data_IF_600204147389
#
_entry.id   IF_600204147389
#
_cell.length_a   1.000
_cell.length_b   1.000
_cell.length_c   1.000
_cell.angle_alpha   90.00
_cell.angle_beta   90.00
_cell.angle_gamma   90.00
#
_symmetry.space_group_name_H-M   'P 1'
#
loop_
_entity.id
_entity.type
_entity.pdbx_description
1 polymer ?
#
# COMPACT_ATOMS: atom_id res chain seq x y z
N UNK A 1 19.15 7.19 -10.31
CA UNK A 1 18.46 6.07 -9.55
C UNK A 1 17.29 6.33 -8.99
N UNK A 2 16.32 5.39 -9.39
CA UNK A 2 14.94 5.64 -8.99
C UNK A 2 15.18 5.05 -7.04
N UNK A 3 14.30 5.87 -6.63
CA UNK A 3 14.02 6.37 -5.35
C UNK A 3 12.72 5.11 -5.06
N UNK A 4 12.80 3.74 -4.81
CA UNK A 4 11.70 3.22 -4.34
C UNK A 4 10.92 3.58 -3.35
N UNK A 5 11.82 3.81 -2.28
CA UNK A 5 10.98 3.82 -1.02
C UNK A 5 10.72 5.50 -0.81
N UNK A 6 10.43 5.93 -1.44
CA UNK A 6 9.70 7.80 -1.66
C UNK A 6 8.42 7.82 -1.68
N UNK A 7 7.69 6.71 -1.62
CA UNK A 7 6.09 6.92 -2.12
C UNK A 7 5.62 5.40 -2.03
N UNK A 8 6.04 4.80 -0.50
CA UNK A 8 5.17 3.72 0.30
C UNK A 8 4.37 4.30 1.05
N UNK A 9 3.03 3.99 0.56
CA UNK A 9 1.70 4.22 1.72
C UNK A 9 1.53 3.29 1.97
N UNK A 10 0.40 3.42 3.07
CA UNK A 10 -0.01 1.91 3.75
C UNK A 10 -1.12 2.33 4.16
N UNK A 11 -2.37 1.77 3.24
CA UNK A 11 -3.95 1.61 3.30
C UNK A 11 -4.37 1.60 4.59
N UNK A 12 -3.59 0.78 5.27
CA UNK A 12 -4.10 0.22 6.59
C UNK A 12 -3.47 0.06 7.75
N UNK A 13 -2.79 1.22 8.09
CA UNK A 13 -1.58 2.05 9.33
C UNK A 13 -2.10 1.17 10.67
N UNK A 14 -3.36 0.86 10.82
CA UNK A 14 -3.92 0.36 12.03
C UNK A 14 -3.50 -0.77 12.37
N UNK A 15 -3.35 -1.80 11.32
CA UNK A 15 -3.21 -2.89 11.65
C UNK A 15 -1.50 -3.00 12.50
N UNK A 16 -0.53 -2.15 12.37
CA UNK A 16 0.17 -1.79 13.76
C UNK A 16 0.43 -1.91 14.82
N UNK A 17 -0.72 -1.63 15.00
CA UNK A 17 -1.30 -2.16 16.34
C UNK A 17 -0.94 -3.58 16.91
N UNK A 18 -1.07 -4.55 15.53
CA UNK A 18 -0.96 -5.96 15.85
C UNK A 18 0.34 -5.98 16.32
N UNK A 19 1.19 -5.65 15.96
CA UNK A 19 2.73 -5.80 16.32
C UNK A 19 2.97 -5.10 17.99
N UNK A 20 2.28 -5.39 18.93
CA UNK A 20 2.23 -4.77 20.29
C UNK A 20 1.53 -6.68 20.93
N UNK A 21 1.22 -7.69 19.47
CA UNK A 21 1.43 -8.50 20.40
C UNK A 21 2.57 -9.21 20.60
N UNK A 22 3.83 -8.75 19.51
CA UNK A 22 4.91 -9.36 19.68
C UNK A 22 5.53 -9.17 21.27
N UNK A 23 5.68 -8.18 21.69
CA UNK A 23 6.08 -8.10 23.51
C UNK A 23 5.33 -9.03 24.44
N UNK A 24 3.65 -8.82 24.27
CA UNK A 24 3.03 -10.13 24.98
C UNK A 24 3.77 -11.65 24.39
N UNK A 25 3.64 -11.66 23.17
CA UNK A 25 4.24 -13.14 22.97
C UNK A 25 5.88 -13.46 23.82
N UNK A 26 7.04 -12.13 23.70
CA UNK A 26 7.95 -12.42 24.26
C UNK A 26 7.81 -12.65 25.95
N UNK A 27 6.69 -11.80 26.68
CA UNK A 27 7.04 -11.72 27.81
C UNK A 27 6.17 -13.51 28.60
N UNK A 28 5.04 -13.83 27.65
CA UNK A 28 4.37 -15.40 27.82
C UNK A 28 5.49 -16.16 27.20
N UNK A 29 6.40 -16.49 26.59
CA UNK A 29 7.48 -17.24 26.25
C UNK A 29 8.27 -17.04 28.02
N UNK A 30 9.07 -16.19 28.02
CA UNK A 30 9.94 -15.97 29.10
C UNK A 30 9.04 -16.13 30.51
N UNK A 31 8.04 -16.00 30.44
CA UNK A 31 6.94 -16.58 31.76
C UNK A 31 7.06 -17.90 31.72
N UNK A 32 6.42 -18.85 30.59
CA UNK A 32 6.20 -20.69 30.40
C UNK A 32 7.71 -20.99 30.98
N UNK A 33 8.86 -20.24 30.18
CA UNK A 33 10.18 -20.76 30.31
C UNK A 33 10.48 -20.80 31.48
N UNK A 34 10.16 -19.50 31.99
CA UNK A 34 10.89 -20.11 33.66
C UNK A 34 9.64 -21.23 34.70
N UNK A 35 8.72 -21.20 34.22
CA UNK A 35 7.71 -22.66 34.65
C UNK A 35 7.95 -23.95 34.38
N UNK A 36 8.54 -24.08 33.41
CA UNK A 36 8.79 -25.50 32.76
C UNK A 36 10.31 -26.15 33.16
N UNK A 37 11.30 -24.90 33.45
CA UNK A 37 12.48 -25.24 34.39
C UNK A 37 11.74 -25.56 35.47
N UNK A 38 11.33 -27.09 35.96
CA UNK A 38 11.49 -27.95 37.57
C UNK A 38 12.97 -27.60 37.40
N UNK A 39 13.41 -27.39 37.82
CA UNK A 39 15.10 -28.19 38.72
C UNK A 39 14.77 -28.87 38.93
N UNK A 40 14.92 -30.32 38.23
CA UNK A 40 15.50 -31.50 38.82
C UNK A 40 16.55 -31.05 39.83
N UNK A 41 15.95 -31.15 41.07
CA UNK A 41 17.45 -31.45 41.76
C UNK A 41 18.18 -32.96 41.63
N UNK A 42 19.34 -33.00 40.64
CA UNK A 42 20.25 -33.65 41.00
C UNK A 42 21.50 -33.61 41.49
N UNK A 43 21.53 -34.25 41.96
CA UNK A 43 22.80 -34.05 43.01
C UNK A 43 24.06 -35.02 42.97
N UNK A 44 24.14 -35.02 41.26
CA UNK A 44 25.87 -35.20 40.87
C UNK A 44 25.27 -34.67 39.60
N UNK A 45 25.60 -34.54 38.76
CA UNK A 45 26.34 -34.28 37.55
C UNK A 45 27.32 -34.98 36.54
N UNK A 46 28.30 -35.91 37.49
CA UNK A 46 28.80 -36.65 37.49
C UNK A 46 28.75 -37.51 35.67
N UNK A 47 27.62 -38.27 35.62
CA UNK A 47 27.06 -38.76 34.93
C UNK A 47 26.69 -38.72 33.53
N UNK A 48 26.64 -36.95 33.23
CA UNK A 48 25.43 -36.92 32.11
C UNK A 48 26.78 -35.28 31.77
N UNK A 49 28.11 -35.83 30.61
CA UNK A 49 28.53 -35.40 29.39
C UNK A 49 27.42 -34.62 28.34
N UNK A 50 27.12 -33.49 28.84
CA UNK A 50 26.38 -32.57 28.21
C UNK A 50 27.42 -32.12 26.98
N UNK A 51 27.37 -32.99 26.29
CA UNK A 51 27.82 -32.89 24.87
C UNK A 51 27.19 -31.38 24.43
N UNK A 52 27.26 -30.30 24.44
CA UNK A 52 26.39 -29.21 24.25
C UNK A 52 26.02 -29.27 22.71
N UNK A 53 25.08 -29.66 22.28
CA UNK A 53 24.75 -30.16 20.99
C UNK A 53 24.50 -29.00 20.34
N UNK A 54 25.03 -28.28 18.77
CA UNK A 54 25.09 -27.08 18.42
C UNK A 54 23.67 -26.57 17.95
N UNK A 55 22.47 -28.01 18.14
CA UNK A 55 21.61 -27.87 17.94
C UNK A 55 20.53 -27.07 19.22
N UNK A 56 20.80 -26.95 20.90
CA UNK A 56 20.45 -26.70 21.13
C UNK A 56 21.19 -24.66 21.66
N UNK A 57 21.57 -24.41 20.50
CA UNK A 57 22.54 -22.93 20.75
C UNK A 57 21.56 -22.04 19.60
N UNK A 58 20.71 -23.22 18.22
CA UNK A 58 19.99 -22.95 17.77
C UNK A 58 18.35 -22.21 18.05
N UNK A 59 17.88 -23.33 18.78
CA UNK A 59 16.43 -22.74 19.89
C UNK A 59 16.19 -21.28 20.16
N UNK A 60 17.09 -20.45 20.38
CA UNK A 60 16.54 -18.93 20.63
C UNK A 60 17.01 -18.02 19.38
N UNK A 61 17.70 -19.13 18.15
CA UNK A 61 17.50 -18.00 16.91
C UNK A 61 16.16 -18.36 16.21
N UNK A 62 15.40 -19.74 16.79
CA UNK A 62 14.56 -19.82 15.54
C UNK A 62 13.24 -19.17 16.42
N UNK A 63 13.33 -18.80 17.73
CA UNK A 63 12.49 -18.15 18.15
C UNK A 63 12.64 -16.72 17.75
N UNK A 64 13.62 -16.22 17.76
CA UNK A 64 13.84 -14.61 16.96
C UNK A 64 13.21 -14.78 15.32
N UNK A 65 13.28 -15.96 14.61
CA UNK A 65 12.92 -15.84 13.37
C UNK A 65 11.54 -15.77 13.34
N UNK A 66 11.14 -16.45 14.08
CA UNK A 66 9.54 -16.25 14.43
C UNK A 66 8.66 -15.04 14.84
N UNK A 67 9.53 -14.27 15.44
CA UNK A 67 9.21 -12.85 15.59
C UNK A 67 9.36 -12.18 14.73
N UNK A 68 10.34 -12.46 13.89
CA UNK A 68 10.76 -11.04 12.59
C UNK A 68 9.68 -11.94 11.80
N UNK A 69 9.26 -12.88 11.13
CA UNK A 69 8.11 -14.00 10.58
C UNK A 69 6.62 -12.93 10.56
N UNK A 70 6.72 -13.24 12.16
CA UNK A 70 5.29 -12.23 12.38
C UNK A 70 5.37 -11.15 12.04
N UNK A 71 6.49 -10.03 12.54
CA UNK A 71 6.53 -8.72 11.67
C UNK A 71 6.72 -7.96 10.16
N UNK A 72 6.64 -9.52 9.78
CA UNK A 72 6.95 -9.57 8.22
C UNK A 72 5.27 -9.40 7.47
N UNK A 73 4.54 -10.52 8.21
CA UNK A 73 2.99 -10.44 7.85
C UNK A 73 2.69 -9.71 8.22
N UNK A 74 2.63 -8.96 9.91
CA UNK A 74 2.01 -7.71 10.06
C UNK A 74 2.32 -6.53 9.50
N UNK A 75 3.29 -6.34 8.38
CA UNK A 75 3.85 -5.24 7.51
C UNK A 75 2.76 -5.98 6.33
N UNK A 76 3.06 -6.76 5.81
CA UNK A 76 2.51 -7.24 4.41
C UNK A 76 0.75 -7.16 4.64
N UNK A 77 0.16 -7.18 5.80
CA UNK A 77 -1.16 -7.05 6.13
C UNK A 77 -1.74 -5.28 6.27
N UNK A 78 -1.06 -4.82 6.49
CA UNK A 78 -0.80 -3.57 6.50
C UNK A 78 -0.71 -2.88 4.88
N UNK A 79 -0.57 -3.79 4.20
CA UNK A 79 -0.83 -3.56 2.72
C UNK A 79 -0.11 -2.02 2.07
N UNK A 80 1.46 -2.43 2.18
CA UNK A 80 2.59 -1.21 1.60
C UNK A 80 2.19 -1.48 -0.07
N UNK A 81 1.53 0.06 -0.62
CA UNK A 81 1.36 0.23 -1.85
C UNK A 81 2.40 1.51 -2.57
N UNK A 82 3.38 1.31 -3.58
CA UNK A 82 3.86 2.48 -3.84
C UNK A 82 2.82 3.11 -4.97
N UNK A 83 2.42 4.28 -4.69
CA UNK A 83 1.58 5.46 -5.31
C UNK A 83 2.58 6.24 -6.30
N UNK A 84 2.51 5.73 -7.52
CA UNK A 84 2.82 7.05 -8.76
C UNK A 84 2.56 8.10 -8.81
N UNK A 85 3.01 8.88 -8.08
CA UNK A 85 2.80 10.62 -7.62
C UNK A 85 2.21 10.85 -8.68
N UNK A 86 1.97 10.56 -10.03
CA UNK A 86 1.46 11.16 -11.25
C UNK A 86 0.28 10.62 -11.21
N UNK A 87 -0.45 9.76 -10.48
CA UNK A 87 -1.86 9.45 -10.17
C UNK A 87 -2.45 10.22 -9.18
N UNK A 88 -1.86 10.83 -8.46
CA UNK A 88 -2.59 11.97 -7.18
C UNK A 88 -2.78 12.89 -7.71
N UNK A 89 -1.78 13.48 -8.82
CA UNK A 89 -1.92 14.77 -9.55
C UNK A 89 -3.24 14.58 -10.73
N UNK A 90 -3.02 14.12 -11.42
CA UNK A 90 -4.30 13.31 -12.63
C UNK A 90 -5.07 12.26 -11.99
N UNK A 91 -5.87 13.23 -11.19
CA UNK A 91 -7.35 12.52 -11.25
C UNK A 91 -7.73 13.92 -12.12
N UNK A 92 -8.01 12.89 -13.27
CA UNK A 92 -8.52 13.65 -14.54
C UNK A 92 -10.02 12.85 -14.45
N UNK A 93 -10.79 14.06 -13.76
CA UNK A 93 -12.41 13.45 -13.14
C UNK A 93 -12.83 13.60 -15.19
N UNK A 94 -12.88 11.89 -15.74
CA UNK A 94 -13.77 12.65 -16.93
C UNK A 94 -15.04 13.15 -17.25
N UNK A 95 -15.27 14.05 -17.24
CA UNK A 95 -16.53 14.57 -17.42
C UNK A 95 -17.08 14.37 -19.13
N UNK A 96 -17.88 14.01 -18.96
CA UNK A 96 -19.14 13.58 -19.85
C UNK A 96 -19.84 15.12 -20.51
N UNK A 97 -19.78 15.12 -21.74
CA UNK A 97 -20.03 16.38 -22.28
C UNK A 97 -21.24 15.86 -23.58
N UNK A 98 -22.15 16.59 -23.46
CA UNK A 98 -23.03 16.70 -24.60
C UNK A 98 -23.70 17.87 -25.48
N UNK A 99 -22.81 18.31 -26.49
CA UNK A 99 -23.07 19.05 -27.26
C UNK A 99 -24.92 19.19 -28.12
N UNK A 100 -25.84 19.79 -27.90
CA UNK A 100 -26.57 20.39 -28.63
C UNK A 100 -26.82 21.54 -28.99
N UNK A 101 -26.99 21.31 -30.50
CA UNK A 101 -26.82 22.36 -31.96
C UNK A 101 -28.16 22.83 -32.70
N UNK A 102 -28.57 23.87 -32.67
CA UNK A 102 -29.86 24.14 -33.13
C UNK A 102 -29.48 23.83 -35.05
N UNK A 103 -30.47 23.46 -35.55
CA UNK A 103 -30.32 23.86 -36.73
C UNK A 103 -31.70 24.46 -37.81
N UNK A 104 -32.31 25.08 -36.81
CA UNK A 104 -33.43 26.11 -37.32
C UNK A 104 -32.68 27.24 -38.43
N UNK A 105 -33.66 28.01 -39.28
CA UNK A 105 -33.28 29.03 -40.34
C UNK A 105 -32.85 29.58 -39.74
N UNK A 106 -33.08 29.93 -38.31
CA UNK A 106 -32.28 31.37 -37.96
C UNK A 106 -30.86 31.33 -37.54
N UNK A 107 -30.11 30.05 -37.73
CA UNK A 107 -28.80 29.60 -37.48
C UNK A 107 -27.76 29.58 -39.22
N UNK A 108 -28.70 30.06 -40.35
CA UNK A 108 -28.14 30.36 -41.36
C UNK A 108 -28.05 31.68 -41.61
N UNK A 109 -28.54 32.55 -40.46
CA UNK A 109 -28.52 33.90 -40.30
C UNK A 109 -26.56 34.42 -40.30
N UNK A 110 -26.29 35.39 -41.51
CA UNK A 110 -24.66 35.86 -41.52
C UNK A 110 -24.25 36.69 -40.75
N UNK A 111 -24.93 37.24 -39.53
CA UNK A 111 -24.40 38.01 -38.65
C UNK A 111 -23.02 37.48 -37.89
N UNK A 112 -22.49 35.84 -38.09
CA UNK A 112 -21.13 35.98 -37.42
C UNK A 112 -21.23 35.22 -39.48
N UNK A 113 -19.42 34.85 -39.38
CA UNK A 113 -19.15 34.77 -40.56
C UNK A 113 -18.76 33.55 -40.60
N UNK A 114 -19.12 32.41 -41.33
CA UNK A 114 -19.86 32.45 -42.55
C UNK A 114 -21.13 32.62 -42.24
N UNK A 115 -21.56 31.87 -41.35
CA UNK A 115 -22.86 32.05 -40.82
C UNK A 115 -22.93 31.13 -39.44
N UNK A 116 -23.96 31.34 -38.94
CA UNK A 116 -23.55 31.19 -37.55
C UNK A 116 -23.78 29.42 -37.06
N UNK A 117 -24.28 28.50 -38.38
CA UNK A 117 -23.86 27.43 -37.90
C UNK A 117 -22.88 26.94 -38.34
N UNK A 118 -22.01 27.68 -39.27
CA UNK A 118 -20.93 27.47 -39.66
C UNK A 118 -19.76 27.74 -38.64
N UNK A 119 -19.91 28.69 -38.14
CA UNK A 119 -19.22 29.48 -36.77
C UNK A 119 -19.28 28.63 -36.10
N UNK A 120 -20.08 27.96 -35.28
CA UNK A 120 -21.00 26.69 -34.13
C UNK A 120 -20.35 25.82 -34.61
N UNK A 121 -19.71 25.26 -35.48
CA UNK A 121 -19.03 23.74 -36.05
C UNK A 121 -17.94 24.09 -35.49
N UNK A 122 -17.09 25.51 -36.31
CA UNK A 122 -15.87 25.61 -35.66
C UNK A 122 -15.46 25.79 -34.18
N UNK A 123 -16.13 26.95 -33.85
CA UNK A 123 -16.20 26.52 -32.50
C UNK A 123 -16.41 25.29 -31.60
N UNK A 124 -16.76 24.38 -31.69
CA UNK A 124 -17.08 22.74 -31.13
C UNK A 124 -16.08 22.12 -31.54
N UNK A 125 -15.31 21.96 -32.62
CA UNK A 125 -14.17 21.74 -33.38
C UNK A 125 -13.26 22.19 -32.14
N UNK A 126 -13.17 23.32 -32.34
CA UNK A 126 -11.63 24.26 -31.19
C UNK A 126 -11.80 23.49 -29.64
N UNK A 127 -13.44 23.66 -29.00
CA UNK A 127 -13.51 22.84 -28.03
C UNK A 127 -13.07 21.48 -27.70
N UNK A 128 -13.44 20.60 -28.50
CA UNK A 128 -12.92 19.31 -28.51
C UNK A 128 -11.78 18.92 -28.96
N UNK A 129 -10.90 19.42 -29.48
CA UNK A 129 -9.70 19.75 -29.47
C UNK A 129 -8.71 20.71 -28.09
N UNK A 130 -9.47 21.38 -27.80
CA UNK A 130 -9.00 21.83 -26.52
C UNK A 130 -9.23 20.75 -25.35
N UNK A 131 -9.44 20.22 -25.27
CA UNK A 131 -9.89 18.91 -24.59
C UNK A 131 -8.72 17.35 -24.98
N UNK A 132 -8.95 17.47 -25.94
CA UNK A 132 -8.01 16.12 -26.42
C UNK A 132 -6.15 16.11 -26.13
N UNK A 133 -5.85 17.93 -26.05
CA UNK A 133 -4.51 18.30 -25.58
C UNK A 133 -4.52 18.55 -23.93
N UNK A 134 -5.36 18.35 -23.61
CA UNK A 134 -5.30 18.49 -21.77
C UNK A 134 -5.13 17.35 -21.53
N UNK A 135 -5.50 15.36 -21.55
CA UNK A 135 -5.32 14.25 -21.07
C UNK A 135 -4.11 13.73 -21.30
#
# INVERSE_FOLDING_TARGET
MINWFNSIEFLDPQMFWLLLAIPVAIAWYLWTHRRQQAQVQISSLKGFKVETSWLANLRPLLFILRLIVLALIITALARPQTTDVTTKTKKTEGIDIVLAVDVSASMLAEDLKPNRLEATKKVAADFIKGRLMIE
#
